data_IF_664142222176
#
_entry.id   IF_664142222176
#
_cell.length_a   1.000
_cell.length_b   1.000
_cell.length_c   1.000
_cell.angle_alpha   90.00
_cell.angle_beta   90.00
_cell.angle_gamma   90.00
#
_symmetry.space_group_name_H-M   'P 1'
#
loop_
_entity.id
_entity.type
_entity.pdbx_description
1 polymer ?
#
# COMPACT_ATOMS: atom_id res chain seq x y z
N UNK A 1 34.82 -12.27 1.01
CA UNK A 1 34.78 -13.42 1.14
C UNK A 1 35.01 -14.16 -0.27
N UNK A 2 36.82 -15.05 -0.30
CA UNK A 2 37.24 -16.10 -1.04
C UNK A 2 36.34 -17.08 -1.15
N UNK A 3 36.02 -17.37 -2.62
CA UNK A 3 35.61 -18.39 -3.27
C UNK A 3 35.34 -20.07 -2.58
N UNK A 4 37.34 -20.21 -1.92
CA UNK A 4 37.52 -21.28 -1.22
C UNK A 4 37.44 -21.02 0.19
N UNK A 5 36.96 -19.85 0.93
CA UNK A 5 36.49 -20.02 2.18
C UNK A 5 34.79 -20.24 2.60
N UNK A 6 34.10 -20.61 1.51
CA UNK A 6 32.92 -20.42 2.06
C UNK A 6 32.69 -21.56 2.56
N UNK A 7 31.52 -21.76 3.82
CA UNK A 7 31.43 -22.81 4.40
C UNK A 7 30.86 -23.81 3.31
N UNK A 8 30.64 -24.75 3.73
CA UNK A 8 29.77 -26.29 2.66
C UNK A 8 28.32 -26.14 3.36
N UNK A 9 28.20 -25.39 4.45
CA UNK A 9 26.66 -25.00 5.18
C UNK A 9 26.32 -23.91 5.48
N UNK A 10 25.11 -23.39 4.88
CA UNK A 10 24.49 -22.35 4.90
C UNK A 10 24.44 -21.54 6.22
N UNK A 11 24.19 -22.06 7.18
CA UNK A 11 23.72 -21.92 8.68
C UNK A 11 25.24 -21.44 9.34
N UNK A 12 26.11 -21.91 8.73
CA UNK A 12 27.80 -21.69 9.53
C UNK A 12 28.04 -20.46 8.51
N UNK A 13 27.44 -20.19 7.31
CA UNK A 13 27.60 -18.68 6.83
C UNK A 13 26.91 -17.50 7.32
N UNK A 14 25.82 -17.79 7.46
CA UNK A 14 24.73 -17.13 7.80
C UNK A 14 25.28 -16.54 9.51
N UNK A 15 25.87 -16.83 10.56
CA UNK A 15 26.32 -16.81 11.85
C UNK A 15 27.33 -16.59 11.77
N UNK A 16 28.53 -17.07 10.88
CA UNK A 16 29.64 -16.22 10.96
C UNK A 16 29.88 -14.85 9.99
N UNK A 17 28.82 -14.86 8.78
CA UNK A 17 29.33 -13.63 8.05
C UNK A 17 28.20 -12.20 8.27
N UNK A 18 26.67 -12.67 8.89
CA UNK A 18 26.25 -11.95 9.75
C UNK A 18 25.80 -11.36 11.03
N UNK A 19 26.08 -10.65 11.68
CA UNK A 19 26.07 -10.54 13.12
C UNK A 19 25.39 -9.52 13.50
N UNK A 20 23.89 -10.10 12.93
CA UNK A 20 22.30 -9.85 13.34
C UNK A 20 21.36 -10.61 13.75
N UNK A 21 20.72 -10.40 14.75
CA UNK A 21 20.03 -11.34 15.85
C UNK A 21 19.12 -11.74 14.92
N UNK A 22 18.31 -11.20 14.19
CA UNK A 22 16.93 -12.04 13.14
C UNK A 22 17.10 -12.25 11.65
N UNK A 23 18.07 -13.75 11.72
CA UNK A 23 18.44 -14.19 10.68
C UNK A 23 18.20 -15.71 10.54
N UNK A 24 17.02 -15.71 9.65
CA UNK A 24 16.65 -17.58 9.41
C UNK A 24 17.52 -17.48 8.39
N UNK A 25 17.16 -19.10 7.88
CA UNK A 25 17.34 -19.62 6.43
C UNK A 25 16.43 -20.37 6.08
N UNK A 26 15.72 -20.43 5.14
CA UNK A 26 14.71 -20.68 4.14
C UNK A 26 14.78 -21.46 2.97
N UNK A 27 13.90 -22.48 2.78
CA UNK A 27 14.30 -23.40 1.62
C UNK A 27 13.35 -22.92 0.64
N UNK A 28 11.91 -23.10 1.32
CA UNK A 28 10.63 -23.03 0.39
C UNK A 28 10.50 -21.51 -0.22
N UNK A 29 10.16 -21.74 -1.42
CA UNK A 29 10.25 -20.60 -2.23
C UNK A 29 8.88 -19.84 -1.24
N UNK A 30 8.05 -20.47 -1.12
CA UNK A 30 6.39 -19.81 -0.86
C UNK A 30 6.69 -19.08 0.24
N UNK A 31 7.65 -19.87 1.23
CA UNK A 31 7.63 -19.26 2.64
C UNK A 31 8.92 -18.10 2.07
N UNK A 32 10.07 -17.80 1.44
CA UNK A 32 10.79 -16.76 1.24
C UNK A 32 10.12 -15.68 0.51
N UNK A 33 9.12 -16.09 -0.25
CA UNK A 33 8.10 -14.83 -1.06
C UNK A 33 7.26 -14.00 -0.13
N UNK A 34 6.57 -14.83 0.82
CA UNK A 34 5.76 -14.24 2.00
C UNK A 34 6.90 -13.19 3.06
N UNK A 35 8.25 -13.94 3.24
CA UNK A 35 9.04 -12.86 3.85
C UNK A 35 9.45 -11.99 3.23
N UNK A 36 9.91 -11.66 1.66
CA UNK A 36 10.20 -10.56 1.04
C UNK A 36 8.83 -9.41 0.91
N UNK A 37 7.69 -9.62 0.79
CA UNK A 37 6.46 -9.62 0.63
C UNK A 37 6.23 -8.87 2.08
N UNK A 38 6.28 -9.54 3.00
CA UNK A 38 6.58 -8.87 4.64
C UNK A 38 7.57 -7.60 4.71
N UNK A 39 8.66 -7.31 3.89
CA UNK A 39 9.42 -6.56 4.12
C UNK A 39 11.02 -6.88 4.55
N UNK A 40 11.20 -7.84 4.97
CA UNK A 40 12.22 -8.80 5.48
C UNK A 40 13.10 -9.01 3.94
N UNK A 41 14.60 -9.13 4.26
CA UNK A 41 15.60 -8.90 3.08
C UNK A 41 16.18 -10.18 2.89
N UNK A 42 15.98 -10.44 1.73
CA UNK A 42 15.92 -11.99 1.47
C UNK A 42 17.75 -11.82 0.64
N UNK A 43 18.47 -12.75 0.96
CA UNK A 43 19.62 -12.59 -0.19
C UNK A 43 19.99 -14.12 0.10
N UNK A 44 20.18 -14.28 -1.65
CA UNK A 44 20.91 -15.63 -2.49
C UNK A 44 22.47 -15.26 -2.83
N UNK A 45 22.86 -16.34 -2.24
CA UNK A 45 23.80 -16.73 -2.49
C UNK A 45 23.98 -18.17 -3.18
N UNK A 46 25.04 -17.54 -4.70
CA UNK A 46 25.27 -18.77 -5.36
C UNK A 46 25.86 -19.71 -5.18
N UNK A 47 25.71 -21.07 -5.34
CA UNK A 47 26.07 -22.05 -4.56
C UNK A 47 25.38 -22.93 -3.59
N UNK A 48 24.34 -21.88 -3.04
CA UNK A 48 23.55 -22.64 -2.34
C UNK A 48 22.05 -22.51 -2.35
N UNK A 49 21.26 -24.28 -2.34
CA UNK A 49 19.89 -23.90 -2.21
C UNK A 49 18.87 -23.50 -1.37
N UNK A 50 19.48 -22.52 -0.76
CA UNK A 50 18.57 -21.82 0.22
C UNK A 50 18.54 -20.34 0.31
N UNK A 51 17.74 -19.12 0.60
CA UNK A 51 18.00 -18.11 0.81
C UNK A 51 18.13 -17.67 2.54
N UNK A 52 18.61 -16.70 3.00
CA UNK A 52 19.05 -16.14 4.13
C UNK A 52 18.13 -14.64 3.95
N UNK A 53 17.31 -15.09 5.23
CA UNK A 53 15.94 -14.44 5.49
C UNK A 53 16.67 -13.32 6.79
N UNK A 54 16.62 -12.06 6.12
CA UNK A 54 17.17 -10.56 7.46
C UNK A 54 16.09 -9.95 8.12
N UNK A 55 15.63 -10.32 9.41
CA UNK A 55 14.75 -8.72 9.53
C UNK A 55 15.48 -7.87 10.12
N UNK A 56 15.14 -6.95 9.67
CA UNK A 56 16.00 -5.77 9.47
C UNK A 56 14.99 -4.33 9.29
N UNK A 57 13.99 -4.67 9.05
CA UNK A 57 12.68 -4.06 8.98
C UNK A 57 12.34 -2.41 10.12
N UNK A 58 13.01 -1.50 9.36
CA UNK A 58 12.49 -0.58 10.29
C UNK A 58 11.24 0.07 10.22
N UNK A 59 10.50 -0.12 11.22
CA UNK A 59 9.46 0.41 10.65
C UNK A 59 9.64 2.15 11.32
N UNK A 60 9.32 2.88 10.44
CA UNK A 60 9.16 4.04 11.15
C UNK A 60 8.14 4.53 12.01
N UNK A 61 8.86 4.67 13.12
CA UNK A 61 8.34 4.88 14.66
C UNK A 61 8.00 6.52 14.65
N UNK A 62 7.44 7.29 13.97
CA UNK A 62 6.02 8.10 13.96
C UNK A 62 5.44 7.37 14.64
N UNK A 63 5.13 8.27 15.73
CA UNK A 63 3.82 8.31 16.75
C UNK A 63 2.91 8.28 15.77
N UNK A 64 2.15 7.37 15.86
CA UNK A 64 1.35 7.03 14.88
C UNK A 64 -0.30 7.43 15.14
N UNK A 65 -0.89 9.21 15.40
CA UNK A 65 -1.99 9.58 15.87
C UNK A 65 -2.98 9.37 14.92
N UNK A 66 -4.27 9.01 16.04
CA UNK A 66 -5.59 8.24 15.28
C UNK A 66 -6.25 9.73 14.51
N UNK A 67 -6.13 9.53 13.41
CA UNK A 67 -6.73 10.39 12.52
C UNK A 67 -7.94 11.14 12.89
N UNK A 68 -7.70 12.30 12.96
CA UNK A 68 -8.85 13.17 13.35
C UNK A 68 -10.44 13.11 12.60
N UNK A 69 -10.40 12.72 11.39
CA UNK A 69 -11.91 12.63 10.51
C UNK A 69 -12.08 11.35 10.85
N UNK A 70 -11.45 10.24 11.09
CA UNK A 70 -11.81 8.65 10.79
C UNK A 70 -11.56 7.99 12.26
N UNK A 71 -11.80 8.56 13.48
CA UNK A 71 -12.07 8.00 14.60
C UNK A 71 -12.49 6.62 14.51
N UNK A 72 -11.79 5.68 15.36
CA UNK A 72 -12.76 4.58 15.59
C UNK A 72 -12.76 4.11 17.03
N UNK A 73 -13.97 3.23 17.18
CA UNK A 73 -13.75 2.87 18.57
C UNK A 73 -12.71 1.77 18.80
N UNK A 74 -13.11 0.62 17.79
CA UNK A 74 -12.29 -0.31 17.61
C UNK A 74 -11.10 -0.42 16.59
N UNK A 75 -10.23 -1.52 16.43
CA UNK A 75 -9.37 -1.52 15.53
C UNK A 75 -7.81 -0.81 15.22
N UNK A 76 -7.03 -0.99 14.45
CA UNK A 76 -6.42 -0.39 14.70
C UNK A 76 -6.06 0.39 14.51
N UNK A 77 -5.13 1.83 15.40
CA UNK A 77 -5.17 3.54 15.23
C UNK A 77 -4.40 4.27 14.14
N UNK A 78 -3.48 2.92 13.38
CA UNK A 78 -2.35 3.79 12.24
C UNK A 78 -3.50 4.34 11.47
N UNK A 79 -2.72 5.98 11.30
CA UNK A 79 -3.14 6.91 9.74
C UNK A 79 -2.19 6.92 8.84
N UNK A 80 -2.57 7.28 7.67
CA UNK A 80 -1.38 7.40 6.77
C UNK A 80 -0.74 8.85 7.47
N UNK A 81 0.38 9.00 6.75
CA UNK A 81 1.39 10.03 6.53
C UNK A 81 1.45 10.73 5.91
N UNK A 82 2.46 11.84 5.62
CA UNK A 82 2.50 12.71 4.68
C UNK A 82 3.62 11.94 3.55
N UNK A 83 4.30 10.82 3.76
CA UNK A 83 5.32 10.62 3.25
C UNK A 83 5.34 9.21 2.58
N UNK A 84 5.09 9.31 1.30
CA UNK A 84 4.50 7.95 0.10
C UNK A 84 4.92 6.61 0.58
N UNK A 85 6.81 6.61 0.79
CA UNK A 85 6.94 5.41 0.84
C UNK A 85 6.37 4.77 2.20
N UNK A 86 6.06 5.48 3.41
CA UNK A 86 5.25 4.65 4.67
C UNK A 86 4.23 4.33 4.43
N UNK A 87 3.04 5.35 3.70
CA UNK A 87 1.98 4.66 3.80
C UNK A 87 1.90 3.55 2.59
N UNK A 88 3.19 3.19 1.48
CA UNK A 88 2.97 2.06 0.87
C UNK A 88 3.36 0.90 1.70
N UNK A 89 4.22 1.15 2.66
CA UNK A 89 5.40 0.36 3.35
C UNK A 89 3.97 -0.01 4.70
N UNK A 90 2.91 0.55 5.14
CA UNK A 90 1.93 0.10 5.65
C UNK A 90 0.90 -0.34 4.75
N UNK A 91 0.54 -0.42 3.60
CA UNK A 91 -0.41 -1.13 2.75
C UNK A 91 0.26 -2.32 2.49
N UNK A 92 1.89 -2.67 2.33
CA UNK A 92 2.43 -3.73 1.86
C UNK A 92 2.25 -4.73 3.16
N UNK A 93 2.69 -3.93 4.46
CA UNK A 93 2.30 -5.34 5.82
C UNK A 93 1.23 -5.41 5.85
N UNK A 94 0.34 -4.94 5.32
CA UNK A 94 -1.42 -5.42 5.51
C UNK A 94 -1.79 -6.55 4.58
N UNK A 95 -1.51 -6.09 3.62
CA UNK A 95 -1.40 -6.94 2.59
C UNK A 95 -0.50 -7.66 1.79
N UNK A 96 0.07 -8.75 2.58
CA UNK A 96 1.19 -9.55 1.89
C UNK A 96 1.01 -10.85 0.99
N UNK A 97 0.21 -9.97 -0.06
CA UNK A 97 0.07 -11.05 -1.48
C UNK A 97 0.90 -10.54 -2.45
N UNK A 98 1.49 -11.55 -3.56
CA UNK A 98 2.10 -11.01 -4.64
C UNK A 98 1.41 -10.11 -5.75
N UNK A 99 -0.37 -10.63 -5.89
CA UNK A 99 -1.03 -9.86 -6.62
C UNK A 99 -1.34 -8.27 -6.27
N UNK A 100 -0.51 -8.00 -4.93
CA UNK A 100 -0.37 -6.46 -4.93
C UNK A 100 0.46 -5.49 -5.19
N UNK A 101 0.13 -4.73 -6.71
CA UNK A 101 1.10 -3.89 -7.21
C UNK A 101 0.92 -2.72 -6.81
N UNK A 102 1.91 -1.95 -6.43
CA UNK A 102 2.02 -0.51 -6.19
C UNK A 102 3.05 0.02 -7.34
N UNK A 103 2.63 0.85 -8.27
CA UNK A 103 2.87 1.47 -9.54
C UNK A 103 3.41 2.76 -9.18
N UNK A 104 4.54 3.03 -9.01
CA UNK A 104 5.03 4.86 -8.94
C UNK A 104 5.08 5.25 -10.09
N UNK A 105 4.41 6.65 -10.08
CA UNK A 105 4.65 7.65 -11.22
C UNK A 105 4.64 8.90 -10.93
N UNK A 106 5.41 10.24 -11.56
CA UNK A 106 5.65 10.86 -11.04
C UNK A 106 4.50 11.79 -11.63
N UNK A 107 4.25 13.13 -11.33
CA UNK A 107 3.50 13.94 -11.91
C UNK A 107 3.21 15.74 -11.59
N UNK A 108 3.11 16.10 -12.59
CA UNK A 108 3.54 17.41 -12.80
C UNK A 108 4.90 17.80 -13.46
N UNK A 109 5.33 18.66 -14.04
CA UNK A 109 6.27 18.75 -14.69
C UNK A 109 7.58 19.45 -13.96
N UNK A 110 6.90 20.64 -12.94
CA UNK A 110 7.87 21.20 -12.31
C UNK A 110 7.92 20.98 -10.86
N UNK A 111 6.66 20.28 -10.27
CA UNK A 111 6.10 19.59 -9.08
C UNK A 111 6.50 18.33 -8.87
N UNK A 112 7.11 17.53 -9.85
CA UNK A 112 7.47 15.86 -9.65
C UNK A 112 6.69 15.27 -8.77
N UNK A 113 5.35 15.70 -8.25
CA UNK A 113 5.01 14.61 -7.30
C UNK A 113 4.66 13.33 -7.09
N UNK A 114 5.13 12.61 -6.60
CA UNK A 114 5.04 10.99 -6.17
C UNK A 114 4.05 10.78 -5.77
N UNK A 115 3.60 9.66 -6.80
CA UNK A 115 1.99 9.00 -6.60
C UNK A 115 2.01 7.86 -6.52
N UNK A 116 1.44 7.12 -5.95
CA UNK A 116 1.37 5.22 -5.94
C UNK A 116 0.26 5.13 -6.79
N UNK A 117 0.00 4.39 -7.04
CA UNK A 117 -0.94 3.83 -7.95
C UNK A 117 -1.23 1.76 -7.29
N UNK A 118 -2.32 2.12 -6.18
CA UNK A 118 -2.11 0.58 -5.64
C UNK A 118 -3.59 -0.26 -5.87
N UNK A 119 -3.22 -1.42 -6.37
CA UNK A 119 -4.21 -2.29 -7.03
C UNK A 119 -4.08 -3.77 -6.22
N UNK A 120 -4.97 -5.13 -6.88
CA UNK A 120 -4.92 -6.60 -6.88
C UNK A 120 -4.90 -6.43 -8.24
N UNK A 121 -4.06 -7.33 -9.06
CA UNK A 121 -3.70 -7.41 -10.30
C UNK A 121 -4.85 -8.70 -10.24
N UNK A 122 -4.88 -9.47 -9.64
CA UNK A 122 -5.88 -10.44 -10.05
C UNK A 122 -7.49 -10.16 -9.82
N UNK A 123 -7.66 -8.91 -9.27
CA UNK A 123 -8.80 -8.52 -8.92
C UNK A 123 -9.42 -6.60 -9.62
N UNK A 124 -8.58 -6.48 -9.76
CA UNK A 124 -9.02 -4.86 -10.52
C UNK A 124 -9.53 -4.98 -11.68
N UNK A 125 -10.30 -4.18 -11.93
CA UNK A 125 -11.30 -3.55 -13.39
C UNK A 125 -9.55 -3.00 -14.22
N UNK A 126 -9.60 -4.19 -15.22
CA UNK A 126 -8.51 -3.76 -16.20
C UNK A 126 -9.07 -2.79 -17.07
N UNK A 127 -10.00 -1.87 -17.54
CA UNK A 127 -10.87 -0.64 -18.21
C UNK A 127 -10.23 0.31 -17.29
N UNK A 128 -10.69 0.28 -15.99
CA UNK A 128 -11.17 1.50 -15.07
C UNK A 128 -9.17 2.13 -14.77
N UNK A 129 -8.42 0.98 -14.30
CA UNK A 129 -7.15 0.81 -14.06
C UNK A 129 -6.61 1.67 -15.15
N UNK A 130 -6.68 1.59 -16.80
CA UNK A 130 -6.09 1.95 -17.80
C UNK A 130 -6.77 3.77 -17.97
N UNK A 131 -7.57 3.39 -17.26
CA UNK A 131 -7.91 4.87 -17.55
C UNK A 131 -7.83 5.79 -16.49
N UNK A 132 -7.48 5.24 -15.25
CA UNK A 132 -6.80 6.10 -14.42
C UNK A 132 -5.79 6.63 -14.31
N UNK A 133 -4.80 5.18 -14.81
CA UNK A 133 -3.19 5.39 -15.49
C UNK A 133 -3.18 6.38 -16.82
N UNK A 134 -3.88 6.39 -17.16
CA UNK A 134 -3.83 7.09 -18.68
C UNK A 134 -4.09 8.48 -18.37
N UNK A 135 -5.32 9.02 -17.40
CA UNK A 135 -5.78 10.17 -16.76
C UNK A 135 -4.81 10.77 -16.10
N UNK A 136 -3.97 10.20 -14.90
CA UNK A 136 -2.77 10.36 -14.16
C UNK A 136 -1.45 10.94 -15.14
N UNK A 137 -1.08 10.23 -15.88
CA UNK A 137 -0.07 10.56 -16.82
C UNK A 137 -0.39 11.92 -18.02
N UNK A 138 -1.60 12.19 -18.17
CA UNK A 138 -2.24 13.13 -18.82
C UNK A 138 -2.49 14.76 -18.24
N UNK A 139 -1.75 14.47 -16.74
CA UNK A 139 -1.89 15.79 -15.62
C UNK A 139 -0.81 16.53 -16.33
N UNK A 140 -0.85 17.44 -16.91
CA UNK A 140 0.25 18.52 -17.20
C UNK A 140 0.02 19.43 -16.35
N UNK A 141 -0.17 19.72 -15.30
CA UNK A 141 0.06 21.06 -14.44
C UNK A 141 0.58 21.43 -13.08
N UNK A 142 1.46 22.04 -13.25
CA UNK A 142 1.98 23.11 -12.20
C UNK A 142 1.49 23.43 -11.10
N UNK A 143 0.15 22.87 -10.91
CA UNK A 143 -1.18 23.37 -10.11
C UNK A 143 -1.46 22.28 -8.86
N UNK A 144 -0.53 21.38 -8.66
CA UNK A 144 -0.60 20.29 -7.77
C UNK A 144 0.07 21.00 -6.47
N UNK A 145 -0.65 22.18 -6.24
CA UNK A 145 -0.36 23.32 -4.94
C UNK A 145 -0.77 22.10 -3.80
N UNK A 146 -2.08 21.64 -4.38
CA UNK A 146 -2.98 21.19 -2.79
C UNK A 146 -2.59 19.59 -2.80
N UNK A 147 -2.02 19.22 -3.45
CA UNK A 147 -1.58 17.86 -3.22
C UNK A 147 -2.92 16.86 -3.99
N UNK A 148 -2.96 15.62 -3.11
CA UNK A 148 -4.36 14.50 -3.78
C UNK A 148 -5.67 15.97 -4.08
N UNK A 149 -6.09 16.60 -3.31
CA UNK A 149 -7.12 17.52 -4.33
C UNK A 149 -6.92 17.94 -4.86
N UNK A 150 -6.22 18.15 -6.08
CA UNK A 150 -5.38 18.93 -7.25
C UNK A 150 -5.79 17.83 -7.91
N UNK A 151 -5.02 16.93 -7.84
CA UNK A 151 -5.19 15.39 -8.49
C UNK A 151 -6.45 14.87 -8.67
N UNK A 152 -7.31 15.02 -7.29
CA UNK A 152 -8.84 14.75 -7.57
C UNK A 152 -9.67 15.20 -8.53
N UNK A 153 -9.15 16.61 -8.66
CA UNK A 153 -9.98 17.52 -9.66
C UNK A 153 -9.59 17.61 -10.91
N UNK A 154 -8.21 17.20 -11.22
CA UNK A 154 -7.63 16.62 -12.12
C UNK A 154 -8.14 15.62 -12.73
N UNK A 155 -8.11 14.90 -12.19
CA UNK A 155 -8.89 13.19 -12.52
C UNK A 155 -10.39 13.19 -13.21
N UNK A 156 -10.79 13.91 -12.08
CA UNK A 156 -12.87 14.08 -12.25
C UNK A 156 -13.14 15.17 -12.57
N UNK A 157 -13.02 15.99 -13.86
CA UNK A 157 -13.88 17.16 -14.02
C UNK A 157 -15.19 16.93 -13.49
N UNK A 158 -15.52 17.87 -12.61
CA UNK A 158 -17.01 17.59 -12.05
C UNK A 158 -18.12 17.84 -13.00
N UNK A 159 -19.11 17.20 -13.60
CA UNK A 159 -20.12 17.09 -14.63
C UNK A 159 -21.07 17.71 -13.75
N UNK A 160 -21.67 18.75 -14.33
CA UNK A 160 -23.08 19.30 -13.54
C UNK A 160 -24.19 18.31 -13.00
N UNK A 161 -24.21 17.66 -14.11
CA UNK A 161 -25.45 16.86 -14.10
C UNK A 161 -25.06 15.68 -12.48
N UNK A 162 -23.75 15.38 -12.61
CA UNK A 162 -23.63 14.12 -11.83
C UNK A 162 -23.25 14.74 -10.19
N UNK A 163 -24.34 14.98 -9.22
CA UNK A 163 -23.46 15.64 -8.19
C UNK A 163 -22.53 14.25 -6.94
N UNK A 164 -22.70 13.29 -7.40
CA UNK A 164 -21.62 12.08 -6.70
C UNK A 164 -20.46 11.89 -7.06
N UNK A 165 -19.56 12.05 -6.02
CA UNK A 165 -18.11 11.88 -5.83
C UNK A 165 -17.76 10.58 -6.52
N UNK A 166 -17.04 10.50 -7.49
CA UNK A 166 -16.29 9.43 -8.22
C UNK A 166 -15.19 8.43 -7.58
N UNK A 167 -14.73 8.88 -6.20
CA UNK A 167 -13.90 8.45 -5.23
C UNK A 167 -14.01 8.94 -3.64
N UNK A 168 -13.64 8.52 -2.83
CA UNK A 168 -13.64 8.48 -1.65
C UNK A 168 -12.78 8.99 -0.96
N UNK A 169 -12.19 9.86 -0.03
CA UNK A 169 -11.26 9.81 0.89
C UNK A 169 -11.16 8.43 2.47
N UNK A 170 -9.87 8.53 2.44
CA UNK A 170 -9.77 7.65 3.96
C UNK A 170 -8.19 8.27 4.65
N UNK A 171 -7.84 8.59 5.70
CA UNK A 171 -6.86 8.47 6.51
C UNK A 171 -6.39 7.01 6.75
N UNK A 172 -7.19 6.02 6.77
CA UNK A 172 -6.73 5.09 7.43
C UNK A 172 -6.85 3.45 6.24
N UNK A 173 -4.91 2.74 6.83
CA UNK A 173 -4.86 1.99 6.02
C UNK A 173 -5.47 1.31 6.39
N UNK A 174 -6.21 0.50 7.56
CA UNK A 174 -7.19 -0.53 7.18
C UNK A 174 -8.26 -0.77 6.23
N UNK A 175 -8.55 0.57 6.45
CA UNK A 175 -10.35 0.94 5.38
C UNK A 175 -9.75 0.65 3.74
N UNK A 176 -8.32 1.29 3.28
CA UNK A 176 -7.92 1.35 2.13
C UNK A 176 -7.53 -0.07 1.59
N UNK A 177 -6.92 -0.88 2.63
CA UNK A 177 -6.66 -2.22 2.26
C UNK A 177 -7.75 -3.22 2.46
N UNK A 178 -8.54 -3.02 3.17
CA UNK A 178 -10.15 -3.40 3.02
C UNK A 178 -10.85 -3.44 1.31
N UNK A 179 -10.45 -2.33 0.98
CA UNK A 179 -11.17 -2.15 -0.27
C UNK A 179 -10.43 -2.78 -1.50
N UNK A 180 -8.54 -2.55 -1.55
CA UNK A 180 -8.03 -3.39 -2.23
C UNK A 180 -8.27 -4.87 -2.18
N UNK A 181 -8.53 -5.35 -1.11
CA UNK A 181 -9.09 -7.11 -1.27
C UNK A 181 -10.27 -6.95 -1.97
N UNK A 182 -11.24 -5.67 -1.86
CA UNK A 182 -12.53 -5.74 -3.41
C UNK A 182 -11.93 -5.51 -4.53
N UNK A 183 -11.02 -5.27 -4.74
CA UNK A 183 -10.58 -5.21 -6.11
C UNK A 183 -10.71 -3.73 -6.16
N UNK A 184 -10.95 -3.01 -5.59
CA UNK A 184 -11.12 -0.96 -5.65
C UNK A 184 -9.47 -1.09 -5.78
N UNK A 185 -9.19 0.33 -6.94
CA UNK A 185 -8.02 1.53 -6.75
C UNK A 185 -7.56 2.17 -5.77
N UNK A 186 -6.49 2.41 -4.82
CA UNK A 186 -6.20 3.19 -4.01
C UNK A 186 -4.76 3.68 -4.70
N UNK A 187 -4.99 4.94 -4.95
CA UNK A 187 -4.02 6.52 -4.90
C UNK A 187 -3.41 7.07 -3.91
N UNK A 188 -2.28 6.93 -3.62
CA UNK A 188 -1.50 7.42 -2.21
C UNK A 188 -0.45 8.57 -3.55
N UNK A 189 -0.91 10.01 -2.86
CA UNK A 189 0.12 11.11 -3.17
C UNK A 189 0.95 11.55 -2.24
N UNK A 190 1.90 11.63 -2.43
CA UNK A 190 3.05 12.44 -1.52
C UNK A 190 3.10 13.62 -1.02
N UNK A 191 2.91 13.97 0.40
CA UNK A 191 2.91 15.09 1.07
C UNK A 191 1.37 14.86 1.49
N UNK A 192 0.47 14.00 1.27
CA UNK A 192 -0.93 13.93 1.86
C UNK A 192 -0.95 12.68 2.62
N UNK A 193 -1.69 13.17 3.76
CA UNK A 193 -1.83 11.90 5.03
C UNK A 193 -3.25 11.06 4.63
N UNK A 194 -3.77 11.09 3.58
CA UNK A 194 -5.05 10.15 3.27
C UNK A 194 -4.79 9.24 1.66
N UNK A 195 -5.79 8.63 1.58
CA UNK A 195 -6.22 7.81 0.77
C UNK A 195 -7.11 8.19 -0.70
N UNK A 196 -6.96 7.91 -2.00
CA UNK A 196 -8.11 8.09 -2.79
C UNK A 196 -8.82 6.94 -3.17
N UNK A 197 -9.68 6.29 -3.21
CA UNK A 197 -10.08 5.37 -3.24
C UNK A 197 -11.10 4.97 -4.43
N UNK A 198 -11.03 4.32 -5.59
CA UNK A 198 -11.79 4.13 -6.80
C UNK A 198 -12.34 2.91 -7.27
N UNK A 199 -13.37 2.55 -7.69
CA UNK A 199 -14.71 3.59 -7.74
C UNK A 199 -15.30 3.64 -6.44
N UNK A 200 -15.80 4.44 -6.36
CA UNK A 200 -16.70 4.87 -5.24
C UNK A 200 -18.41 4.93 -5.62
N UNK A 201 -19.47 4.15 -4.77
CA UNK A 201 -20.24 4.20 -4.83
C UNK A 201 -20.87 4.70 -3.83
N UNK A 202 -22.37 4.77 -4.18
CA UNK A 202 -23.55 5.59 -3.19
C UNK A 202 -22.99 5.07 -1.60
N UNK A 203 -23.66 3.97 -1.33
CA UNK A 203 -23.77 3.12 -0.08
C UNK A 203 -21.65 3.35 0.33
N UNK A 204 -20.73 3.46 -0.55
CA UNK A 204 -19.67 3.38 0.15
C UNK A 204 -19.20 4.95 0.64
N UNK A 205 -20.18 5.91 0.75
CA UNK A 205 -20.05 7.23 1.08
C UNK A 205 -20.34 7.25 2.61
N UNK A 206 -21.45 6.18 2.70
CA UNK A 206 -22.21 6.19 3.69
C UNK A 206 -21.79 5.21 5.25
N UNK A 207 -20.66 4.49 4.52
CA UNK A 207 -19.95 3.67 5.41
C UNK A 207 -18.67 4.21 6.37
N UNK A 208 -18.70 4.15 7.10
CA UNK A 208 -17.97 4.47 8.27
C UNK A 208 -17.49 3.65 8.65
N UNK A 209 -15.42 3.89 9.45
CA UNK A 209 -14.88 3.32 9.38
C UNK A 209 -15.15 2.30 10.30
N UNK A 210 -15.65 2.52 11.24
CA UNK A 210 -16.37 1.00 12.28
C UNK A 210 -17.13 0.07 11.67
N UNK A 211 -18.06 0.29 10.16
CA UNK A 211 -18.49 -0.70 9.62
C UNK A 211 -17.84 -1.98 9.12
N UNK A 212 -16.62 -2.18 8.77
CA UNK A 212 -15.27 -2.91 8.43
C UNK A 212 -14.96 -4.06 10.12
N UNK A 213 -15.53 -3.51 11.13
CA UNK A 213 -15.23 -4.24 12.26
C UNK A 213 -16.59 -4.75 12.89
N UNK A 214 -17.59 -5.03 12.28
CA UNK A 214 -18.73 -5.64 12.30
C UNK A 214 -19.30 -6.69 12.23
N UNK A 215 -19.93 -7.98 12.34
CA UNK A 215 -20.15 -8.97 11.25
C UNK A 215 -20.76 -8.51 10.42
N UNK A 216 -20.47 -9.50 9.24
CA UNK A 216 -20.86 -9.13 7.81
C UNK A 216 -22.52 -9.29 8.17
N UNK A 217 -23.31 -9.50 8.91
CA UNK A 217 -24.99 -9.60 9.05
C UNK A 217 -25.60 -8.60 9.36
N UNK A 218 -24.78 -8.05 10.40
CA UNK A 218 -25.09 -6.26 11.37
C UNK A 218 -24.61 -5.86 10.85
N UNK A 219 -23.52 -5.46 10.16
CA UNK A 219 -23.36 -4.31 8.70
C UNK A 219 -24.26 -4.47 7.46
N UNK A 220 -24.93 -5.12 7.06
CA UNK A 220 -25.87 -5.55 6.15
C UNK A 220 -27.14 -4.53 6.55
N UNK A 221 -27.47 -4.87 8.03
CA UNK A 221 -28.60 -4.86 8.52
C UNK A 221 -28.24 -2.86 9.06
N UNK A 222 -27.31 -2.57 9.43
CA UNK A 222 -26.79 -1.37 9.60
C UNK A 222 -27.39 0.04 8.16
N UNK A 223 -27.06 -0.57 6.87
CA UNK A 223 -26.98 -0.48 5.54
C UNK A 223 -28.31 -0.05 5.35
N UNK A 224 -29.37 -0.22 5.78
CA UNK A 224 -31.27 -0.16 5.27
C UNK A 224 -31.51 0.60 6.30
#
# INVERSE_FOLDING_TARGET
VKEEDMPEDIWKFANACIPYVGVDVMFDFDQILKSLLSGETCVFIDGYRACIVIDCRMYPARNVEEPDKDKSLRGSRDGFVETIVYNTAMMRRRIRHPALIMEMMEVGDSSRTDVALCYMGDRVDKELLKNVRDKIRSVDTDDLRMNQQSLAECLFRRKWYNPFPKFKFTERPDTASACLLEGKVVILVDNSPSAMILPTSIFDMIEEANDYYFPTLTSVYLKI
#
